data_IF_242908479181
#
_entry.id   IF_242908479181
#
_cell.length_a   1.000
_cell.length_b   1.000
_cell.length_c   1.000
_cell.angle_alpha   90.00
_cell.angle_beta   90.00
_cell.angle_gamma   90.00
#
_symmetry.space_group_name_H-M   'P 1'
#
loop_
_entity.id
_entity.type
_entity.pdbx_description
1 polymer ?
#
# COMPACT_ATOMS: atom_id res chain seq x y z
N UNK A 1 -6.80 2.51 10.45
CA UNK A 1 -6.43 4.28 10.92
C UNK A 1 -6.55 4.01 9.30
N UNK A 2 -7.20 5.92 9.63
CA UNK A 2 -7.35 6.76 8.36
C UNK A 2 -6.70 7.31 7.35
N UNK A 3 -6.55 7.96 6.09
CA UNK A 3 -5.42 8.78 5.47
C UNK A 3 -4.79 9.47 6.12
N UNK A 4 -5.86 10.43 6.86
CA UNK A 4 -5.78 11.77 7.13
C UNK A 4 -4.67 11.87 8.62
N UNK A 5 -5.01 10.30 8.88
CA UNK A 5 -4.08 10.07 10.29
C UNK A 5 -2.28 10.09 10.14
N UNK A 6 -2.16 9.05 9.03
CA UNK A 6 -0.99 9.00 8.56
C UNK A 6 0.25 10.07 8.55
N UNK A 7 0.07 12.19 8.91
CA UNK A 7 0.73 12.54 9.13
C UNK A 7 1.21 12.97 10.24
N UNK A 8 -0.11 11.99 11.30
CA UNK A 8 0.91 12.19 12.70
C UNK A 8 1.71 10.59 13.17
N UNK A 9 2.03 10.69 12.06
CA UNK A 9 3.17 8.90 12.12
C UNK A 9 4.31 9.59 11.63
N UNK A 10 5.18 9.69 12.66
CA UNK A 10 6.42 10.11 13.20
C UNK A 10 7.32 8.93 13.40
N UNK A 11 8.58 9.18 13.00
CA UNK A 11 9.89 8.39 13.20
C UNK A 11 10.14 7.67 14.78
N UNK A 12 9.64 8.68 15.74
CA UNK A 12 9.48 8.46 17.25
C UNK A 12 8.39 7.28 17.38
N UNK A 13 7.42 7.70 16.85
CA UNK A 13 6.14 6.96 17.34
C UNK A 13 6.42 5.19 16.36
N UNK A 14 6.97 5.36 15.42
CA UNK A 14 7.21 3.96 15.38
C UNK A 14 8.33 3.32 15.99
N UNK A 15 9.30 4.09 16.17
CA UNK A 15 10.59 2.91 17.37
C UNK A 15 9.82 2.81 18.35
N UNK A 16 8.98 3.44 19.33
CA UNK A 16 8.33 3.47 20.45
C UNK A 16 6.90 2.59 20.07
N UNK A 17 6.62 2.06 18.90
CA UNK A 17 5.35 1.09 18.65
C UNK A 17 4.07 1.71 18.69
N UNK A 18 4.21 3.20 19.13
CA UNK A 18 2.92 3.29 19.68
C UNK A 18 2.83 5.26 19.14
N UNK A 19 1.65 4.91 17.79
CA UNK A 19 1.23 6.06 17.74
C UNK A 19 0.00 6.53 18.13
N UNK A 20 0.23 7.99 18.58
CA UNK A 20 -0.44 8.78 19.14
C UNK A 20 -1.17 9.73 17.80
N UNK A 21 -2.52 10.26 18.17
CA UNK A 21 -3.38 10.63 17.44
C UNK A 21 -4.16 11.42 17.85
N UNK A 22 -4.80 12.44 18.02
CA UNK A 22 -4.63 13.21 18.31
C UNK A 22 -5.93 14.05 17.44
N UNK A 23 -7.36 13.90 17.17
CA UNK A 23 -8.57 14.35 16.36
C UNK A 23 -9.08 15.88 17.30
N UNK A 24 -9.13 16.41 17.31
CA UNK A 24 -9.76 17.60 18.13
C UNK A 24 -10.03 17.69 19.07
N UNK A 25 -10.56 16.96 19.76
CA UNK A 25 -10.99 16.63 21.16
C UNK A 25 -11.01 14.94 21.15
N UNK A 26 -10.32 13.74 20.83
CA UNK A 26 -10.15 12.90 20.67
C UNK A 26 -8.58 12.39 20.98
N UNK A 27 -8.27 11.59 21.99
CA UNK A 27 -7.03 11.08 21.82
C UNK A 27 -7.00 9.26 21.74
N UNK A 28 -6.70 9.11 20.76
CA UNK A 28 -5.98 7.76 20.11
C UNK A 28 -5.00 6.92 20.38
N UNK A 29 -4.32 6.05 20.38
CA UNK A 29 -3.24 5.40 20.75
C UNK A 29 -3.74 3.95 20.02
N UNK A 30 -2.51 4.23 18.60
CA UNK A 30 -2.65 2.96 17.79
C UNK A 30 -1.58 2.15 17.98
N UNK A 31 -1.28 1.06 17.75
CA UNK A 31 -0.54 -0.06 18.50
C UNK A 31 -0.06 -0.97 17.21
N UNK A 32 1.53 -0.51 17.40
CA UNK A 32 1.50 -1.10 15.58
C UNK A 32 2.29 -2.77 15.78
N UNK A 33 2.11 -3.51 15.01
CA UNK A 33 2.30 -4.66 14.61
C UNK A 33 3.80 -4.85 14.70
N UNK A 34 4.59 -6.31 15.38
CA UNK A 34 5.71 -6.51 15.33
C UNK A 34 6.67 -6.39 13.76
N UNK A 35 5.53 -7.00 12.83
CA UNK A 35 6.26 -7.20 11.59
C UNK A 35 5.98 -5.77 10.66
N UNK A 36 5.06 -4.67 10.80
CA UNK A 36 4.52 -3.86 10.51
C UNK A 36 5.82 -2.81 10.85
N UNK A 37 5.77 -2.61 12.12
CA UNK A 37 7.32 -1.76 13.06
C UNK A 37 8.45 -1.88 12.01
N UNK A 38 9.05 -3.19 11.85
CA UNK A 38 10.10 -3.47 10.83
C UNK A 38 9.98 -3.32 9.91
N UNK A 39 9.11 -2.94 8.79
CA UNK A 39 9.03 -3.02 7.63
C UNK A 39 9.05 -1.17 7.72
N UNK A 40 8.44 -0.49 8.99
CA UNK A 40 8.39 1.50 8.35
C UNK A 40 9.46 1.63 8.94
N UNK A 41 10.20 0.65 9.91
CA UNK A 41 12.01 0.98 9.88
C UNK A 41 12.70 0.65 8.95
N UNK A 42 12.52 0.10 8.41
CA UNK A 42 13.81 0.11 7.42
C UNK A 42 13.16 0.87 5.64
N UNK A 43 11.69 0.62 5.67
CA UNK A 43 11.66 2.16 4.98
C UNK A 43 12.22 3.34 5.12
N UNK A 44 12.32 3.80 6.63
CA UNK A 44 12.72 4.61 7.37
C UNK A 44 14.43 4.65 6.90
N UNK A 45 15.33 4.09 7.32
CA UNK A 45 16.24 3.80 7.01
C UNK A 45 16.24 3.72 5.41
N UNK A 46 15.91 3.77 4.04
CA UNK A 46 16.30 3.34 2.87
C UNK A 46 15.50 5.07 2.34
N UNK A 47 14.84 5.66 2.71
CA UNK A 47 14.65 7.32 2.41
C UNK A 47 15.43 8.04 3.08
N UNK A 48 16.10 7.62 4.16
CA UNK A 48 17.01 8.15 4.69
C UNK A 48 16.44 8.98 6.10
N UNK A 49 15.05 9.19 6.26
CA UNK A 49 14.37 10.11 7.20
C UNK A 49 14.97 9.84 8.77
N UNK A 50 15.69 10.73 8.52
CA UNK A 50 16.27 11.06 9.87
C UNK A 50 15.23 11.27 11.36
N UNK A 51 14.42 12.24 11.22
CA UNK A 51 13.39 13.15 11.88
C UNK A 51 12.03 13.45 11.44
N UNK A 52 11.02 13.43 12.34
CA UNK A 52 9.70 14.09 11.28
C UNK A 52 8.37 12.88 10.69
N UNK A 53 7.86 13.31 10.03
CA UNK A 53 6.81 12.47 9.39
C UNK A 53 7.41 11.44 8.08
N UNK A 54 7.38 10.09 8.92
CA UNK A 54 7.34 9.27 8.12
C UNK A 54 6.82 9.37 6.62
N UNK A 55 5.65 9.92 6.18
CA UNK A 55 4.70 9.77 5.11
C UNK A 55 4.86 11.35 4.83
N UNK A 56 6.22 11.85 3.84
CA UNK A 56 6.18 12.78 2.87
C UNK A 56 5.94 12.48 1.50
N UNK A 57 5.53 13.93 0.88
CA UNK A 57 6.13 13.63 -0.43
C UNK A 57 7.28 13.73 -0.98
N UNK A 58 7.61 13.58 -2.18
CA UNK A 58 8.94 14.24 -2.66
C UNK A 58 10.00 15.64 -2.56
N UNK A 59 8.51 16.22 -2.34
CA UNK A 59 8.89 17.99 -2.36
C UNK A 59 8.96 18.02 -0.32
N UNK A 60 8.73 17.01 0.16
CA UNK A 60 8.54 17.35 1.76
C UNK A 60 7.33 17.40 2.62
N UNK A 61 6.30 17.66 1.90
CA UNK A 61 5.41 17.65 2.65
C UNK A 61 4.23 16.84 2.88
N UNK A 62 3.44 16.50 4.24
CA UNK A 62 2.97 16.05 4.07
C UNK A 62 2.03 14.99 3.14
N UNK A 63 1.63 13.98 2.83
CA UNK A 63 1.31 13.23 2.04
C UNK A 63 -0.55 13.77 2.08
N UNK A 64 -0.64 14.43 0.53
CA UNK A 64 -2.48 14.45 1.31
C UNK A 64 -3.41 13.16 0.33
N UNK A 65 -4.62 13.30 0.42
CA UNK A 65 -5.56 12.14 0.59
C UNK A 65 -5.10 11.44 -1.13
N UNK A 66 -5.41 12.63 -1.98
CA UNK A 66 -5.36 12.19 -3.50
C UNK A 66 -3.78 11.50 -3.91
N UNK A 67 -2.76 12.22 -3.12
CA UNK A 67 -1.28 11.34 -3.87
C UNK A 67 -1.38 9.84 -3.49
N UNK A 68 -1.83 9.73 -2.21
CA UNK A 68 -2.55 8.25 -1.36
C UNK A 68 -3.05 7.64 -2.43
N UNK A 69 -4.10 8.23 -3.01
CA UNK A 69 -4.91 7.18 -3.58
C UNK A 69 -4.34 7.07 -4.48
N UNK A 70 -3.68 8.20 -5.37
CA UNK A 70 -3.20 7.20 -7.05
C UNK A 70 -1.87 6.63 -7.01
N UNK A 71 -1.21 7.19 -5.91
CA UNK A 71 0.04 5.87 -5.45
C UNK A 71 -0.63 4.40 -4.96
N UNK A 72 -1.39 4.34 -4.27
CA UNK A 72 -2.50 2.93 -4.33
C UNK A 72 -2.87 2.20 -5.44
N UNK A 73 -3.39 2.94 -6.25
CA UNK A 73 -4.20 2.62 -7.44
C UNK A 73 -2.75 1.77 -8.41
N UNK A 74 -1.58 3.02 -8.12
CA UNK A 74 -0.40 2.42 -9.09
C UNK A 74 0.25 0.68 -8.63
N UNK A 75 0.04 0.85 -7.56
CA UNK A 75 0.72 -0.34 -6.57
C UNK A 75 -0.41 -1.80 -7.02
N UNK A 76 -1.99 -1.36 -6.93
CA UNK A 76 -2.44 -2.31 -7.19
C UNK A 76 -2.90 -2.57 -8.72
N UNK A 77 -2.73 -1.62 -9.69
CA UNK A 77 -2.66 -2.12 -11.10
C UNK A 77 -1.01 -3.44 -11.04
N UNK A 78 0.08 -2.59 -10.66
CA UNK A 78 1.33 -3.16 -10.45
C UNK A 78 0.85 -4.79 -9.96
N UNK A 79 0.65 -4.80 -8.90
CA UNK A 79 -0.02 -6.39 -8.81
C UNK A 79 -0.72 -7.28 -9.30
N UNK A 80 -1.99 -6.43 -9.98
CA UNK A 80 -2.16 -6.78 -10.92
C UNK A 80 -1.38 -7.34 -12.22
N UNK A 81 -0.74 -6.79 -12.98
CA UNK A 81 0.00 -7.01 -13.73
C UNK A 81 0.83 -8.16 -13.08
N UNK A 82 1.46 -8.40 -12.41
CA UNK A 82 2.38 -9.34 -11.82
C UNK A 82 1.35 -10.39 -11.56
N UNK A 83 0.47 -10.16 -11.34
CA UNK A 83 -0.62 -11.97 -10.88
C UNK A 83 -0.50 -12.11 -12.77
N UNK A 84 -1.35 -11.24 -13.50
CA UNK A 84 -1.33 -11.61 -14.85
C UNK A 84 -0.47 -12.46 -15.28
N UNK A 85 0.86 -11.96 -15.58
CA UNK A 85 1.92 -12.08 -16.22
C UNK A 85 2.50 -13.94 -15.56
N UNK A 86 2.31 -13.80 -13.88
CA UNK A 86 2.56 -15.39 -13.29
C UNK A 86 1.38 -16.33 -14.05
N UNK A 87 0.27 -15.64 -13.58
CA UNK A 87 -0.94 -16.83 -14.12
C UNK A 87 -0.67 -17.06 -16.04
N UNK A 88 0.33 -16.53 -16.87
CA UNK A 88 -0.07 -16.85 -18.31
C UNK A 88 1.46 -17.68 -18.21
N UNK A 89 1.83 -17.50 -17.71
CA UNK A 89 3.39 -18.41 -17.59
C UNK A 89 3.11 -19.63 -16.89
N UNK A 90 1.63 -19.56 -15.99
CA UNK A 90 1.84 -20.74 -15.48
C UNK A 90 0.68 -21.40 -16.58
N UNK A 91 0.09 -21.00 -17.20
CA UNK A 91 -1.16 -21.78 -18.11
C UNK A 91 -0.47 -22.13 -19.53
N UNK A 92 0.45 -21.02 -20.12
CA UNK A 92 1.56 -21.41 -20.92
C UNK A 92 2.55 -22.97 -20.73
N UNK A 93 2.59 -23.19 -19.73
CA UNK A 93 3.48 -24.33 -19.04
C UNK A 93 2.46 -25.70 -18.59
N UNK A 94 1.37 -24.81 -18.32
CA UNK A 94 0.19 -26.37 -18.10
C UNK A 94 -0.78 -26.69 -19.79
N UNK A 95 -0.51 -26.12 -20.82
CA UNK A 95 -1.49 -26.56 -22.07
C UNK A 95 -0.57 -26.40 -23.33
N UNK A 96 0.13 -26.73 -24.10
CA UNK A 96 0.94 -26.59 -25.21
C UNK A 96 0.04 -26.98 -26.10
N UNK A 97 -1.79 -27.07 -26.28
CA UNK A 97 -1.61 -27.54 -27.23
C UNK A 97 -3.43 -27.40 -27.21
N UNK A 98 -3.90 -26.37 -26.91
CA UNK A 98 -5.89 -25.89 -27.66
C UNK A 98 -5.53 -24.27 -27.89
N UNK A 99 -5.91 -24.26 -29.10
CA UNK A 99 -5.90 -22.94 -29.64
C UNK A 99 -6.98 -21.72 -28.97
N UNK A 100 -6.28 -20.73 -28.04
CA UNK A 100 -7.32 -20.14 -27.16
C UNK A 100 -7.79 -18.85 -28.02
N UNK A 101 -9.13 -19.55 -27.75
CA UNK A 101 -10.39 -18.39 -28.28
C UNK A 101 -10.35 -17.92 -26.32
N UNK A 102 -9.62 -16.83 -26.22
CA UNK A 102 -9.67 -16.00 -25.05
C UNK A 102 -11.03 -14.66 -25.24
N UNK A 103 -12.55 -16.20 -24.78
CA UNK A 103 -13.46 -15.20 -24.03
C UNK A 103 -13.43 -14.01 -23.03
N UNK A 104 -13.71 -12.93 -23.61
CA UNK A 104 -13.44 -11.58 -22.82
C UNK A 104 -14.49 -11.22 -21.60
N UNK A 105 -15.37 -12.32 -22.15
CA UNK A 105 -16.49 -12.28 -20.79
C UNK A 105 -15.97 -12.78 -19.14
N UNK A 106 -14.99 -13.64 -19.62
CA UNK A 106 -13.92 -13.51 -17.95
C UNK A 106 -13.51 -12.37 -17.52
N UNK A 107 -12.98 -11.75 -18.00
CA UNK A 107 -12.15 -10.43 -17.50
C UNK A 107 -13.06 -9.36 -17.01
N UNK A 108 -14.60 -9.09 -17.42
CA UNK A 108 -15.26 -8.00 -16.95
C UNK A 108 -15.68 -8.38 -15.22
N UNK A 109 -15.85 -9.46 -15.07
CA UNK A 109 -16.51 -10.27 -14.02
C UNK A 109 -15.50 -10.39 -12.97
N UNK A 110 -14.17 -9.36 -12.51
CA UNK A 110 -13.86 -9.08 -11.53
C UNK A 110 -13.83 -7.85 -10.74
N UNK A 111 -15.00 -7.21 -11.26
CA UNK A 111 -15.29 -5.63 -11.60
C UNK A 111 -15.77 -5.17 -10.16
N UNK A 112 -15.33 -5.13 -9.11
CA UNK A 112 -16.30 -4.40 -8.08
C UNK A 112 -17.07 -4.98 -7.30
N UNK A 113 -16.46 -6.02 -5.88
CA UNK A 113 -17.73 -6.30 -4.86
C UNK A 113 -16.74 -5.31 -4.13
N UNK A 114 -17.42 -3.93 -3.74
CA UNK A 114 -16.76 -2.96 -2.67
C UNK A 114 -18.04 -3.67 -1.24
N UNK A 115 -17.26 -3.75 -0.25
CA UNK A 115 -17.93 -4.32 1.02
C UNK A 115 -17.36 -2.75 1.96
#
# INVERSE_FOLDING_TARGET
MRVSELASVTLDAIKTGKISISCKEKHRQIYLVHKLKWKLLDYCKKKNIKSGVVFITRNGNPVNRSNIWTEMKKVAEKAFLHNLLWKKSIISLTFPSQPLTINLSFLSNQSYKTY
#
